data_IF_683504931409
#
_entry.id   IF_683504931409
#
_cell.length_a   1.000
_cell.length_b   1.000
_cell.length_c   1.000
_cell.angle_alpha   90.00
_cell.angle_beta   90.00
_cell.angle_gamma   90.00
#
_symmetry.space_group_name_H-M   'P 1'
#
loop_
_entity.id
_entity.type
_entity.pdbx_description
1 polymer ?
#
# COMPACT_ATOMS: atom_id res chain seq x y z
N UNK A 1 16.43 6.87 12.60
CA UNK A 1 15.00 6.74 12.80
C UNK A 1 14.49 5.39 12.10
N UNK A 2 13.96 5.03 12.70
CA UNK A 2 13.02 3.53 11.64
C UNK A 2 11.89 4.12 10.72
N UNK A 3 11.55 3.58 9.88
CA UNK A 3 11.12 3.48 8.66
C UNK A 3 9.43 4.15 9.12
N UNK A 4 8.99 3.96 10.21
CA UNK A 4 7.32 4.38 10.65
C UNK A 4 7.32 5.23 11.71
N UNK A 5 8.82 5.65 12.05
CA UNK A 5 8.51 6.63 13.41
C UNK A 5 7.86 7.76 13.27
N UNK A 6 7.37 8.57 14.18
CA UNK A 6 6.64 9.43 14.23
C UNK A 6 7.31 10.78 13.37
N UNK A 7 6.68 11.42 12.58
CA UNK A 7 6.22 12.07 11.29
C UNK A 7 5.84 13.57 11.09
N UNK A 8 6.21 14.70 10.85
CA UNK A 8 5.39 16.00 10.32
C UNK A 8 4.44 15.29 9.62
N UNK A 9 3.10 16.01 9.32
CA UNK A 9 2.00 15.91 8.05
C UNK A 9 2.81 16.74 6.97
N UNK A 10 3.63 17.54 7.08
CA UNK A 10 4.23 18.11 5.61
C UNK A 10 5.07 17.37 5.52
N UNK A 11 5.38 16.32 6.13
CA UNK A 11 7.05 15.58 5.74
C UNK A 11 6.40 14.56 4.89
N UNK A 12 4.92 13.94 5.58
CA UNK A 12 4.07 12.90 4.53
C UNK A 12 3.81 12.78 4.21
N UNK A 13 3.38 14.47 3.31
CA UNK A 13 2.88 14.88 1.94
C UNK A 13 3.85 14.90 0.98
N UNK A 14 5.23 15.92 1.36
CA UNK A 14 6.29 15.34 0.34
C UNK A 14 7.17 14.41 0.29
N UNK A 15 7.17 13.50 1.60
CA UNK A 15 7.49 12.02 0.83
C UNK A 15 6.51 11.73 0.15
N UNK A 16 5.01 11.55 0.47
CA UNK A 16 4.25 10.96 -0.88
C UNK A 16 4.32 11.32 -2.34
N UNK A 17 4.46 12.22 -2.14
CA UNK A 17 4.69 13.31 -3.91
C UNK A 17 5.81 13.40 -4.44
N UNK A 18 6.89 13.23 -3.45
CA UNK A 18 8.28 12.59 -3.90
C UNK A 18 8.09 11.46 -4.67
N UNK A 19 7.65 10.59 -4.09
CA UNK A 19 7.53 8.38 -4.73
C UNK A 19 6.69 8.62 -5.53
N UNK A 20 5.61 9.53 -5.66
CA UNK A 20 4.37 9.05 -6.64
C UNK A 20 5.40 9.66 -7.82
N UNK A 21 6.22 10.89 -8.08
CA UNK A 21 6.42 11.54 -9.26
C UNK A 21 7.62 10.80 -9.38
N UNK A 22 8.75 10.26 -9.08
CA UNK A 22 9.73 9.69 -9.37
C UNK A 22 8.98 8.18 -9.87
N UNK A 23 8.08 7.46 -9.70
CA UNK A 23 7.65 6.47 -10.60
C UNK A 23 6.30 6.60 -11.87
N UNK A 24 6.04 7.95 -11.45
CA UNK A 24 5.72 8.89 -12.93
C UNK A 24 6.32 9.22 -13.87
N UNK A 25 7.86 9.43 -13.27
CA UNK A 25 9.00 9.66 -14.36
C UNK A 25 9.61 8.43 -15.35
N UNK A 26 9.60 7.43 -14.53
CA UNK A 26 9.91 6.16 -15.04
C UNK A 26 8.58 5.45 -15.44
N UNK A 27 7.51 6.13 -15.78
CA UNK A 27 6.35 5.92 -16.76
C UNK A 27 5.73 4.18 -16.29
N UNK A 28 6.14 4.54 -14.94
CA UNK A 28 5.17 3.27 -14.20
C UNK A 28 3.98 3.24 -13.40
N UNK A 29 3.59 4.65 -12.84
CA UNK A 29 2.52 5.27 -12.61
C UNK A 29 1.70 6.07 -13.78
N UNK A 30 0.60 5.92 -13.81
CA UNK A 30 -0.13 6.70 -14.74
C UNK A 30 -0.71 7.44 -14.35
N UNK A 31 -1.59 7.65 -13.11
CA UNK A 31 -2.31 8.37 -12.18
C UNK A 31 -2.36 7.88 -10.62
N UNK A 32 -2.86 8.87 -9.71
CA UNK A 32 -3.42 8.49 -8.91
C UNK A 32 -4.89 9.38 -8.48
N UNK A 33 -5.72 8.92 -7.25
CA UNK A 33 -6.58 9.91 -6.74
C UNK A 33 -6.69 9.41 -5.05
N UNK A 34 -5.34 9.41 -4.21
CA UNK A 34 -5.07 9.41 -2.94
C UNK A 34 -4.81 10.67 -2.51
N UNK A 35 -6.30 10.88 -1.47
CA UNK A 35 -6.26 12.13 -0.52
C UNK A 35 -6.29 11.82 0.79
N UNK A 36 -6.09 12.50 1.72
CA UNK A 36 -6.00 12.74 2.99
C UNK A 36 -6.83 13.11 3.32
N UNK A 37 -7.92 12.19 3.83
CA UNK A 37 -9.01 12.44 4.76
C UNK A 37 -9.15 13.02 6.52
N UNK A 38 -9.34 14.48 6.63
CA UNK A 38 -9.37 14.18 8.13
C UNK A 38 -10.54 14.03 8.94
N UNK A 39 -10.49 12.66 9.65
CA UNK A 39 -11.43 12.27 10.67
C UNK A 39 -10.66 12.32 11.98
N UNK A 40 -11.54 13.32 12.70
CA UNK A 40 -10.95 13.77 13.96
C UNK A 40 -9.72 14.37 14.57
N UNK A 41 -9.14 13.21 15.35
CA UNK A 41 -7.80 13.22 15.81
C UNK A 41 -6.92 12.84 14.37
N UNK A 42 -7.28 11.97 13.72
CA UNK A 42 -6.41 11.58 12.80
C UNK A 42 -6.53 11.69 11.22
N UNK A 43 -5.76 11.30 10.21
CA UNK A 43 -6.12 11.29 8.95
C UNK A 43 -6.14 9.98 8.80
N UNK A 44 -7.01 9.64 7.19
CA UNK A 44 -6.93 8.90 6.96
C UNK A 44 -6.72 8.87 5.14
N UNK A 45 -5.61 8.32 4.56
CA UNK A 45 -4.93 8.34 3.54
C UNK A 45 -5.55 7.15 2.51
N UNK A 46 -6.40 7.42 1.58
CA UNK A 46 -7.55 6.83 0.66
C UNK A 46 -7.47 6.95 -0.40
N UNK A 47 -7.35 5.71 -1.56
CA UNK A 47 -7.47 5.97 -2.68
C UNK A 47 -6.52 4.39 -3.56
N UNK A 48 -6.52 4.94 -5.10
CA UNK A 48 -5.97 3.65 -5.70
C UNK A 48 -4.94 4.81 -6.66
N UNK A 49 -3.94 3.98 -7.28
CA UNK A 49 -2.88 4.23 -7.84
C UNK A 49 -2.69 3.57 -9.36
N UNK A 50 -3.02 4.11 -10.39
CA UNK A 50 -2.39 3.52 -11.76
C UNK A 50 -1.37 2.95 -11.99
N UNK A 51 -1.32 1.99 -12.36
CA UNK A 51 -0.01 1.08 -12.32
C UNK A 51 0.14 0.76 -14.12
N UNK A 52 1.37 0.62 -14.83
CA UNK A 52 1.56 -0.13 -15.87
C UNK A 52 0.76 -1.80 -15.55
N UNK A 53 0.39 -2.18 -16.75
CA UNK A 53 0.18 -3.41 -16.99
C UNK A 53 -1.15 -3.82 -16.19
N UNK A 54 -2.05 -2.25 -15.92
CA UNK A 54 -3.41 -2.66 -15.96
C UNK A 54 -3.54 -2.97 -14.72
N UNK A 55 -2.50 -2.53 -13.52
CA UNK A 55 -2.22 -3.03 -12.19
C UNK A 55 -3.01 -1.81 -11.44
N UNK A 56 -3.43 -1.87 -9.95
CA UNK A 56 -4.27 -1.05 -9.46
C UNK A 56 -3.19 -1.34 -7.94
N UNK A 57 -2.89 -0.54 -7.27
CA UNK A 57 -2.67 -0.23 -5.50
C UNK A 57 -3.92 0.12 -5.00
N UNK A 58 -4.39 -0.42 -4.44
CA UNK A 58 -5.60 0.37 -3.25
C UNK A 58 -4.90 0.73 -1.87
N UNK A 59 -5.25 1.59 -1.51
CA UNK A 59 -4.60 2.09 -0.27
C UNK A 59 -5.18 2.72 0.39
N UNK A 60 -5.27 2.10 1.83
CA UNK A 60 -6.22 2.54 3.17
C UNK A 60 -5.14 2.86 3.96
N UNK A 61 -5.20 3.69 4.59
CA UNK A 61 -4.29 4.21 5.68
C UNK A 61 -4.51 5.20 7.22
N UNK A 62 -4.75 4.83 8.20
CA UNK A 62 -5.07 5.25 9.41
C UNK A 62 -3.77 6.15 10.12
N UNK A 63 -3.48 7.23 10.35
CA UNK A 63 -2.25 7.86 10.76
C UNK A 63 -3.13 8.99 11.73
N UNK A 64 -2.90 8.77 12.91
CA UNK A 64 -2.95 9.13 14.68
C UNK A 64 -2.01 10.35 14.46
N UNK A 65 -2.48 11.57 14.65
CA UNK A 65 -2.04 12.77 15.33
C UNK A 65 -1.95 12.47 16.74
N UNK A 66 -0.17 12.51 17.05
CA UNK A 66 0.16 12.34 18.40
C UNK A 66 0.37 13.57 19.38
N UNK A 67 0.28 15.00 18.09
CA UNK A 67 0.84 16.15 18.93
C UNK A 67 0.47 17.21 17.75
N UNK A 68 0.64 18.56 17.86
CA UNK A 68 0.46 19.63 17.51
C UNK A 68 -0.91 20.04 16.65
N UNK A 69 -0.97 20.36 15.59
CA UNK A 69 -2.27 20.47 14.70
C UNK A 69 -1.73 21.07 13.41
N UNK A 70 -2.35 21.11 12.00
CA UNK A 70 -2.21 21.16 10.57
C UNK A 70 -1.44 21.09 10.20
N UNK A 71 -0.69 21.44 9.09
CA UNK A 71 1.09 21.06 8.93
C UNK A 71 2.31 20.86 9.50
N UNK A 72 2.13 21.03 10.86
CA UNK A 72 3.02 20.84 11.46
C UNK A 72 2.70 19.88 12.83
N UNK A 73 1.40 19.11 12.17
CA UNK A 73 1.27 17.92 13.42
C UNK A 73 1.79 16.74 13.27
N UNK A 74 2.73 16.54 14.21
CA UNK A 74 3.18 15.08 14.46
C UNK A 74 2.51 13.54 14.56
N UNK A 75 2.40 12.84 13.71
CA UNK A 75 1.74 12.33 13.03
C UNK A 75 2.41 10.66 13.25
N UNK A 76 1.53 9.68 13.20
CA UNK A 76 2.02 8.43 13.58
C UNK A 76 0.95 6.51 12.80
N UNK A 77 1.26 6.23 12.04
CA UNK A 77 0.65 4.99 10.82
C UNK A 77 0.58 4.18 12.47
N UNK A 78 -1.24 4.16 12.18
CA UNK A 78 -1.85 3.29 13.12
C UNK A 78 -1.88 2.39 12.41
N UNK A 79 -2.74 2.32 11.62
CA UNK A 79 -3.21 0.94 10.03
C UNK A 79 -2.60 1.21 8.66
N UNK A 80 -2.97 0.22 8.44
CA UNK A 80 -2.71 0.71 7.23
C UNK A 80 -3.23 -1.01 6.18
N UNK A 81 -3.83 -0.89 4.79
CA UNK A 81 -3.96 -2.04 3.68
C UNK A 81 -3.26 -1.16 2.36
N UNK A 82 -2.18 -2.09 2.22
CA UNK A 82 -2.16 -1.85 0.39
C UNK A 82 -2.26 -3.25 -0.37
N UNK A 83 -3.84 -3.28 -1.28
CA UNK A 83 -4.25 -4.34 -1.81
C UNK A 83 -3.64 -3.92 -3.52
N UNK A 84 -2.58 -5.08 -4.02
CA UNK A 84 -2.87 -4.64 -5.14
C UNK A 84 -3.11 -6.01 -6.38
N UNK A 85 -3.68 -5.74 -7.12
CA UNK A 85 -4.14 -6.16 -8.00
C UNK A 85 -4.28 -6.11 -9.32
N UNK A 86 -4.41 -6.74 -10.19
CA UNK A 86 -4.62 -6.28 -12.04
C UNK A 86 -6.09 -6.38 -12.46
N UNK A 87 -6.42 -5.15 -12.87
CA UNK A 87 -7.98 -4.49 -13.09
C UNK A 87 -8.56 -5.67 -13.57
N UNK A 88 -9.89 -5.83 -13.27
CA UNK A 88 -11.17 -6.97 -13.72
C UNK A 88 -10.15 -7.96 -13.63
N UNK A 89 -9.37 -8.74 -13.08
CA UNK A 89 -8.68 -10.38 -12.84
C UNK A 89 -8.76 -10.30 -10.87
N UNK A 90 -7.39 -10.80 -10.47
CA UNK A 90 -7.00 -11.17 -8.97
C UNK A 90 -6.21 -10.21 -8.45
N UNK A 91 -6.07 -10.65 -7.12
CA UNK A 91 -4.75 -9.69 -6.26
C UNK A 91 -3.78 -10.75 -6.84
N UNK A 92 -2.61 -9.51 -6.90
CA UNK A 92 -1.28 -10.04 -6.81
C UNK A 92 -0.64 -10.53 -4.98
N UNK A 93 -0.80 -9.14 -4.46
CA UNK A 93 -0.50 -9.59 -2.68
C UNK A 93 -0.92 -8.11 -2.13
N UNK A 94 -1.65 -8.64 -0.89
CA UNK A 94 -1.49 -7.46 -0.04
C UNK A 94 -0.58 -6.96 0.84
N UNK A 95 -0.47 -6.10 1.49
CA UNK A 95 -0.29 -6.18 2.84
C UNK A 95 -1.29 -4.83 3.73
N UNK A 96 -1.34 -5.84 5.23
CA UNK A 96 -2.01 -5.10 6.09
C UNK A 96 -1.38 -5.28 7.26
N UNK A 97 -2.14 -4.60 8.41
CA UNK A 97 -1.93 -5.04 9.70
C UNK A 97 -3.58 -5.36 10.20
N UNK A 98 -4.34 -5.36 9.71
CA UNK A 98 -5.68 -5.22 10.62
C UNK A 98 -6.83 -6.74 10.52
N UNK A 99 -5.66 -8.10 10.57
CA UNK A 99 -5.98 -9.11 10.72
C UNK A 99 -6.79 -9.33 12.05
N UNK A 100 -7.79 -9.44 12.35
CA UNK A 100 -8.57 -9.92 13.99
C UNK A 100 -7.82 -11.11 14.18
N UNK A 101 -7.34 -11.80 13.07
CA UNK A 101 -6.68 -13.53 13.36
C UNK A 101 -5.70 -13.38 14.36
N UNK A 102 -4.93 -12.03 14.21
CA UNK A 102 -3.96 -11.87 15.41
C UNK A 102 -4.44 -11.98 16.56
N UNK A 103 -5.67 -11.63 17.18
CA UNK A 103 -5.92 -11.51 18.92
C UNK A 103 -6.31 -12.99 18.78
N UNK A 104 -6.56 -14.00 17.87
CA UNK A 104 -7.16 -15.37 17.77
C UNK A 104 -6.01 -16.28 17.86
N UNK A 105 -4.63 -16.20 17.64
CA UNK A 105 -3.37 -17.19 17.30
C UNK A 105 -2.73 -16.63 18.54
N UNK A 106 -3.28 -16.22 19.46
CA UNK A 106 -2.09 -16.36 21.07
C UNK A 106 -0.66 -16.08 20.57
N UNK A 107 0.00 -16.48 21.68
CA UNK A 107 1.90 -15.83 21.90
C UNK A 107 2.60 -15.81 21.10
N UNK A 108 2.13 -16.47 19.82
CA UNK A 108 3.34 -17.16 19.04
C UNK A 108 3.77 -16.18 17.82
N UNK A 109 2.81 -14.84 17.80
CA UNK A 109 3.10 -13.35 16.48
C UNK A 109 3.61 -12.50 18.00
N UNK A 110 4.59 -11.78 17.30
CA UNK A 110 5.52 -10.65 18.46
C UNK A 110 4.54 -9.84 17.36
N UNK A 111 3.69 -9.59 16.45
CA UNK A 111 3.45 -8.33 16.08
C UNK A 111 2.29 -8.25 15.01
N UNK A 112 1.24 -7.26 14.45
CA UNK A 112 0.78 -7.33 13.44
C UNK A 112 0.74 -7.61 12.01
N UNK A 113 2.19 -6.87 11.58
CA UNK A 113 1.98 -6.66 10.35
C UNK A 113 2.30 -7.98 9.28
N UNK A 114 2.04 -8.03 8.44
CA UNK A 114 1.67 -9.56 7.62
C UNK A 114 1.51 -9.44 5.92
N UNK A 115 1.66 -9.80 4.91
CA UNK A 115 1.32 -9.91 3.66
C UNK A 115 1.21 -11.29 3.31
N UNK A 116 -0.20 -10.79 2.38
CA UNK A 116 -1.15 -12.20 1.58
C UNK A 116 -0.15 -12.31 0.51
N UNK A 117 0.03 -13.30 -0.53
CA UNK A 117 -0.47 -13.66 -1.49
C UNK A 117 -1.32 -14.04 -2.42
N UNK A 118 -1.51 -14.31 -3.45
CA UNK A 118 -2.29 -14.94 -4.34
C UNK A 118 -1.63 -15.19 -5.71
N UNK A 119 -2.45 -16.04 -6.19
CA UNK A 119 -2.33 -16.61 -7.52
C UNK A 119 -3.33 -15.53 -8.19
N UNK A 120 -2.83 -14.20 -9.10
CA UNK A 120 -3.42 -13.83 -10.00
C UNK A 120 -4.27 -14.42 -11.28
N UNK A 121 -3.82 -15.36 -11.65
CA UNK A 121 -4.94 -16.09 -12.33
C UNK A 121 -6.40 -16.62 -12.15
N UNK A 122 -5.98 -17.10 -10.55
CA UNK A 122 -7.07 -17.82 -10.24
C UNK A 122 -7.73 -17.24 -9.10
N UNK A 123 -7.19 -16.30 -8.47
CA UNK A 123 -7.35 -15.30 -7.38
C UNK A 123 -6.87 -16.37 -5.90
N UNK A 124 -6.91 -17.43 -6.18
CA UNK A 124 -6.81 -18.37 -4.64
C UNK A 124 -5.24 -17.98 -3.85
N UNK A 125 -5.26 -17.51 -2.65
CA UNK A 125 -4.46 -17.36 -1.81
C UNK A 125 -3.17 -18.34 -2.17
N UNK A 126 -1.68 -17.90 -2.19
CA UNK A 126 -0.74 -18.94 -2.13
C UNK A 126 -0.42 -19.55 -0.73
N UNK A 127 -0.34 -20.78 -0.53
CA UNK A 127 0.26 -21.87 0.56
C UNK A 127 0.81 -20.99 1.23
N UNK A 128 1.82 -20.61 0.96
CA UNK A 128 2.85 -19.69 1.90
C UNK A 128 1.95 -18.69 2.61
N UNK A 129 1.03 -18.10 2.36
CA UNK A 129 0.48 -16.72 2.74
C UNK A 129 -0.86 -17.21 3.89
N UNK A 130 -1.01 -16.50 4.69
CA UNK A 130 -0.31 -14.92 5.15
C UNK A 130 1.48 -15.06 5.29
N UNK A 131 2.04 -14.78 5.15
CA UNK A 131 3.33 -14.39 5.65
C UNK A 131 3.72 -13.30 6.63
N UNK A 132 3.89 -13.35 7.86
CA UNK A 132 4.31 -12.84 8.60
C UNK A 132 5.70 -12.00 8.80
N UNK A 133 5.55 -10.46 8.58
CA UNK A 133 6.76 -10.15 8.12
C UNK A 133 7.25 -8.81 9.20
N UNK A 134 6.63 -8.84 10.32
CA UNK A 134 6.61 -8.12 11.36
C UNK A 134 7.27 -6.34 11.42
N UNK A 135 7.58 -5.82 12.30
CA UNK A 135 7.49 -4.58 12.49
C UNK A 135 9.05 -3.92 11.51
N UNK A 136 9.71 -4.40 12.10
CA UNK A 136 11.11 -4.04 10.99
C UNK A 136 11.36 -4.10 9.57
N UNK A 137 10.02 -5.37 8.97
CA UNK A 137 9.96 -5.40 7.55
C UNK A 137 8.40 -4.62 7.13
N UNK A 138 7.73 -3.91 8.09
CA UNK A 138 6.40 -3.21 7.76
C UNK A 138 7.19 -2.27 6.32
N UNK A 139 6.23 -2.56 5.06
CA UNK A 139 6.45 -1.96 3.98
C UNK A 139 6.02 -0.10 4.00
N UNK A 140 6.87 0.41 3.35
CA UNK A 140 6.01 1.55 3.16
C UNK A 140 5.37 1.69 1.81
N UNK A 141 4.19 2.58 1.37
CA UNK A 141 3.59 2.58 0.13
C UNK A 141 4.93 2.98 -1.28
N UNK A 142 6.16 3.12 -0.74
CA UNK A 142 7.18 3.59 -2.26
C UNK A 142 7.66 2.10 -2.28
N UNK A 143 7.78 1.03 -0.91
CA UNK A 143 8.49 -0.31 -1.21
C UNK A 143 7.02 -0.94 -1.90
N UNK A 144 6.01 -0.52 -1.31
CA UNK A 144 4.75 -1.33 -2.50
C UNK A 144 4.72 -1.10 -3.57
N UNK A 145 5.05 0.11 -4.25
CA UNK A 145 4.87 0.59 -5.63
C UNK A 145 6.26 0.02 -6.14
N UNK A 146 7.17 -0.23 -5.62
CA UNK A 146 8.58 -0.56 -5.89
C UNK A 146 8.66 -1.79 -6.18
N UNK A 147 7.83 -3.36 -5.36
CA UNK A 147 7.57 -4.32 -5.30
C UNK A 147 6.83 -4.60 -6.49
N UNK A 148 5.61 -3.57 -6.50
CA UNK A 148 4.75 -3.89 -7.79
C UNK A 148 5.25 -3.75 -9.15
N UNK A 149 6.40 -2.91 -9.29
CA UNK A 149 6.98 -2.45 -10.46
C UNK A 149 8.17 -3.59 -10.85
N UNK A 150 8.76 -4.17 -9.69
CA UNK A 150 9.20 -5.38 -10.10
C UNK A 150 8.25 -6.67 -10.48
N UNK A 151 7.27 -6.94 -10.04
CA UNK A 151 6.10 -8.10 -10.36
C UNK A 151 5.81 -7.17 -11.91
N UNK A 152 5.41 -6.28 -12.18
CA UNK A 152 5.03 -6.05 -13.66
C UNK A 152 6.42 -6.47 -14.57
N UNK A 153 7.67 -6.32 -14.14
CA UNK A 153 8.68 -6.66 -15.40
C UNK A 153 8.95 -7.52 -15.27
N UNK A 154 8.92 -8.31 -14.22
CA UNK A 154 9.11 -9.96 -14.40
C UNK A 154 8.08 -10.57 -14.41
N UNK A 155 6.75 -10.31 -15.10
CA UNK A 155 5.23 -10.96 -15.32
C UNK A 155 4.92 -10.21 -16.92
N UNK A 156 5.57 -9.51 -17.19
CA UNK A 156 4.92 -8.11 -18.34
C UNK A 156 4.15 -9.00 -19.54
N UNK A 157 5.25 -10.34 -19.99
CA UNK A 157 4.98 -10.71 -21.06
C UNK A 157 3.63 -11.54 -21.36
N UNK A 158 3.24 -11.88 -19.72
CA UNK A 158 2.10 -12.39 -19.37
C UNK A 158 0.52 -12.15 -19.19
N UNK A 159 0.58 -10.36 -19.55
CA UNK A 159 -0.11 -9.72 -19.08
C UNK A 159 -1.07 -9.11 -20.58
N UNK A 160 -2.21 -9.05 -20.29
CA UNK A 160 -3.58 -9.04 -21.76
C UNK A 160 -3.11 -7.48 -22.24
N UNK A 161 -2.89 -6.24 -21.40
CA UNK A 161 -2.85 -4.87 -21.34
C UNK A 161 -1.39 -4.24 -20.93
N UNK A 162 -0.04 -4.80 -21.05
CA UNK A 162 0.95 -4.41 -20.11
C UNK A 162 1.29 -2.85 -20.32
N UNK A 163 0.77 -2.41 -21.47
CA UNK A 163 1.16 -0.95 -21.27
C UNK A 163 0.33 -0.20 -21.39
N UNK A 164 -0.70 -0.86 -20.88
CA UNK A 164 -2.32 0.47 -20.21
C UNK A 164 -2.06 0.72 -18.72
N UNK A 165 -2.56 1.89 -18.36
CA UNK A 165 -3.11 1.95 -17.04
C UNK A 165 -4.77 1.85 -16.71
N UNK A 166 -5.33 1.83 -15.58
CA UNK A 166 -6.47 1.07 -15.69
C UNK A 166 -6.95 2.66 -14.75
N UNK A 167 -7.95 2.90 -15.66
CA UNK A 167 -9.17 3.96 -15.07
C UNK A 167 -9.29 4.09 -13.64
N UNK A 168 -9.17 4.84 -13.03
CA UNK A 168 -9.23 4.91 -11.40
C UNK A 168 -10.81 5.96 -11.12
N UNK A 169 -12.12 5.33 -11.18
CA UNK A 169 -13.42 5.88 -10.96
C UNK A 169 -13.99 4.93 -10.28
N UNK A 170 -13.39 3.79 -10.31
CA UNK A 170 -14.62 2.67 -9.99
C UNK A 170 -14.89 2.56 -8.42
N UNK A 171 -15.30 3.11 -7.81
CA UNK A 171 -16.10 2.93 -6.32
C UNK A 171 -17.56 1.96 -6.84
#
# INVERSE_FOLDING_TARGET
MGKHSPNHFRQYIEIHETIIDQFKVKDFIGDETLEFITMGFSYNLIGEIACRGNIVINVDKLIDVISGSGVNALLQTRWYAYNVFVRNRFNLFRYDNQDDYFLSLGQEHKDEHHKHLFDWETGEELPDSPIWVGEDSWPTLGEVIKETEQWYWSNRDQLEYPDSYPNLDLR
#
